data_IF_257902440279
#
_entry.id   IF_257902440279
#
_cell.length_a   1.000
_cell.length_b   1.000
_cell.length_c   1.000
_cell.angle_alpha   90.00
_cell.angle_beta   90.00
_cell.angle_gamma   90.00
#
_symmetry.space_group_name_H-M   'P 1'
#
loop_
_entity.id
_entity.type
_entity.pdbx_description
1 polymer ?
#
# COMPACT_ATOMS: atom_id res chain seq x y z
N UNK A 1 -46.38 -5.82 66.81
CA UNK A 1 -45.04 -4.98 67.54
C UNK A 1 -44.75 -3.78 67.99
N UNK A 2 -45.15 -2.72 68.42
CA UNK A 2 -44.86 -1.37 68.73
C UNK A 2 -45.62 -0.76 67.50
N UNK A 3 -46.35 -0.16 67.80
CA UNK A 3 -46.93 1.46 68.65
C UNK A 3 -46.61 3.24 67.95
N UNK A 4 -47.48 3.33 67.21
CA UNK A 4 -47.66 4.64 67.45
C UNK A 4 -46.93 5.78 66.94
N UNK A 5 -47.18 6.89 66.16
CA UNK A 5 -46.54 8.16 66.12
C UNK A 5 -47.15 9.00 64.73
N UNK A 6 -48.84 10.17 65.14
CA UNK A 6 -48.93 11.24 64.36
C UNK A 6 -48.17 12.20 64.65
N UNK A 7 -47.93 12.48 63.11
CA UNK A 7 -48.43 14.27 63.33
C UNK A 7 -48.03 14.74 62.01
N UNK A 8 -49.09 15.80 61.73
CA UNK A 8 -49.22 16.72 61.20
C UNK A 8 -48.26 17.33 59.49
N UNK A 9 -49.03 18.16 58.65
CA UNK A 9 -48.78 18.36 57.54
C UNK A 9 -48.17 19.91 57.54
N UNK A 10 -46.80 20.45 56.94
CA UNK A 10 -46.26 21.54 57.06
C UNK A 10 -46.47 22.10 55.54
N UNK A 11 -46.87 23.27 55.29
CA UNK A 11 -47.16 23.18 54.17
C UNK A 11 -45.87 24.59 54.69
N UNK A 12 -44.43 24.42 53.58
CA UNK A 12 -43.40 25.06 53.51
C UNK A 12 -43.59 25.94 52.22
N UNK A 13 -43.12 27.21 52.24
CA UNK A 13 -43.35 28.27 51.73
C UNK A 13 -42.65 28.42 50.85
N UNK A 14 -42.62 27.94 49.35
CA UNK A 14 -41.50 28.30 48.19
C UNK A 14 -41.39 29.92 48.38
N UNK A 15 -39.60 29.96 48.54
CA UNK A 15 -39.33 31.64 48.54
C UNK A 15 -39.30 31.73 46.81
N UNK A 16 -39.39 32.72 46.29
CA UNK A 16 -39.43 33.15 44.91
C UNK A 16 -37.73 34.09 44.69
N UNK A 17 -36.84 33.32 44.62
CA UNK A 17 -35.19 33.81 44.22
C UNK A 17 -35.47 35.01 43.62
N UNK A 18 -34.84 35.96 43.80
CA UNK A 18 -34.71 37.36 42.89
C UNK A 18 -34.07 36.99 41.58
N UNK A 19 -34.18 38.25 40.69
CA UNK A 19 -33.77 38.14 39.31
C UNK A 19 -32.41 38.74 39.36
N UNK A 20 -31.86 38.45 40.24
CA UNK A 20 -30.50 38.77 40.63
C UNK A 20 -29.46 37.60 40.63
N UNK A 21 -29.98 36.68 40.69
CA UNK A 21 -29.33 35.16 40.60
C UNK A 21 -28.97 34.65 39.75
N UNK A 22 -29.53 35.11 38.56
CA UNK A 22 -29.22 34.69 37.35
C UNK A 22 -28.58 35.32 36.38
N UNK A 23 -27.08 35.95 36.77
CA UNK A 23 -25.99 36.33 36.21
C UNK A 23 -24.57 35.47 37.15
N UNK A 24 -24.41 34.34 36.60
CA UNK A 24 -23.28 33.29 36.31
C UNK A 24 -23.41 31.85 36.10
N UNK A 25 -23.01 31.51 35.05
CA UNK A 25 -22.80 30.41 34.70
C UNK A 25 -23.25 30.43 32.95
N UNK A 26 -22.37 30.74 32.66
CA UNK A 26 -21.84 31.14 30.80
C UNK A 26 -20.66 30.24 31.18
N UNK A 27 -19.91 29.23 31.32
CA UNK A 27 -19.06 28.29 31.18
C UNK A 27 -18.92 28.64 29.41
N UNK A 28 -18.05 28.97 29.06
CA UNK A 28 -17.34 29.13 27.56
C UNK A 28 -17.09 27.54 27.44
N UNK A 29 -17.71 26.65 26.97
CA UNK A 29 -17.75 25.28 26.37
C UNK A 29 -16.18 25.60 25.36
N UNK A 30 -15.14 25.70 26.11
CA UNK A 30 -13.99 25.40 25.35
C UNK A 30 -14.23 24.14 23.76
N UNK A 31 -14.60 24.63 23.01
CA UNK A 31 -14.47 23.64 21.62
C UNK A 31 -13.50 22.86 21.63
N UNK A 32 -13.35 21.44 22.21
CA UNK A 32 -11.96 20.56 21.67
C UNK A 32 -11.52 21.37 20.59
N UNK A 33 -9.92 21.25 20.92
CA UNK A 33 -9.13 21.67 19.56
C UNK A 33 -9.42 20.21 18.81
N UNK A 34 -9.70 21.04 17.65
CA UNK A 34 -9.81 20.04 16.06
C UNK A 34 -9.26 18.87 16.30
N UNK A 35 -9.73 17.60 16.58
CA UNK A 35 -9.01 16.39 16.00
C UNK A 35 -8.22 16.62 15.21
N UNK A 36 -7.00 16.00 15.47
CA UNK A 36 -5.78 16.26 14.54
C UNK A 36 -6.26 15.54 12.93
N UNK A 37 -6.23 15.58 11.82
CA UNK A 37 -7.29 15.36 10.74
C UNK A 37 -6.17 14.25 10.13
N UNK A 38 -6.05 12.87 10.57
CA UNK A 38 -5.29 11.92 9.99
C UNK A 38 -5.15 11.73 9.27
N UNK A 39 -4.18 12.06 8.56
CA UNK A 39 -3.17 12.30 7.49
C UNK A 39 -3.67 10.94 6.39
N UNK A 40 -4.12 11.29 4.99
CA UNK A 40 -4.64 10.28 4.43
C UNK A 40 -4.00 9.20 4.45
N UNK A 41 -4.36 7.76 4.71
CA UNK A 41 -3.67 6.97 4.47
C UNK A 41 -2.84 6.89 3.13
N UNK A 42 -1.72 6.63 3.12
CA UNK A 42 -0.68 6.64 1.66
C UNK A 42 -0.18 5.19 1.40
N UNK A 43 -1.29 5.00 0.35
CA UNK A 43 -0.42 3.95 -0.82
C UNK A 43 1.01 3.99 -1.52
N UNK A 44 1.48 3.16 -1.59
CA UNK A 44 2.52 3.16 -2.98
C UNK A 44 2.45 1.59 -3.34
N UNK A 45 2.45 1.87 -4.64
CA UNK A 45 1.82 0.81 -5.91
C UNK A 45 2.97 0.58 -6.65
N UNK A 46 3.38 -1.03 -6.61
CA UNK A 46 4.38 -1.64 -6.83
C UNK A 46 4.27 -2.77 -8.12
N UNK A 47 4.47 -2.72 -8.79
CA UNK A 47 3.99 -2.94 -10.79
C UNK A 47 4.81 -4.21 -10.52
N UNK A 48 4.41 -5.80 -11.08
CA UNK A 48 5.33 -6.41 -11.81
C UNK A 48 6.25 -6.80 -12.94
N UNK A 49 6.72 -7.90 -13.80
CA UNK A 49 7.60 -7.94 -14.69
C UNK A 49 6.68 -7.26 -15.44
N UNK A 50 7.81 -6.60 -16.49
CA UNK A 50 7.47 -5.85 -17.79
C UNK A 50 6.37 -4.73 -17.60
N UNK A 51 6.21 -4.63 -16.37
CA UNK A 51 4.95 -3.25 -16.25
C UNK A 51 5.79 -1.68 -15.95
N UNK A 52 4.99 -0.79 -15.34
CA UNK A 52 5.65 0.28 -14.67
C UNK A 52 4.26 0.75 -13.79
N UNK A 53 4.57 2.06 -13.49
CA UNK A 53 3.37 2.94 -12.71
C UNK A 53 2.31 3.01 -13.59
N UNK A 54 2.50 3.17 -14.82
CA UNK A 54 1.18 2.96 -16.02
C UNK A 54 0.61 2.24 -15.61
N UNK A 55 0.55 0.59 -15.28
CA UNK A 55 -0.44 0.42 -14.94
C UNK A 55 -1.53 -0.08 -13.98
N UNK A 56 -1.21 1.34 -12.92
CA UNK A 56 -1.97 1.29 -11.86
C UNK A 56 -2.93 2.68 -11.87
N UNK A 57 -2.96 3.22 -13.44
CA UNK A 57 -3.46 4.43 -13.64
C UNK A 57 -5.30 4.59 -12.87
N UNK A 58 -5.87 3.56 -13.60
CA UNK A 58 -7.46 3.38 -13.36
C UNK A 58 -7.12 3.53 -11.83
N UNK A 59 -6.77 2.39 -11.22
CA UNK A 59 -6.79 2.31 -9.34
C UNK A 59 -6.22 3.71 -8.53
N UNK A 60 -5.29 4.22 -9.85
CA UNK A 60 -4.60 5.68 -8.76
C UNK A 60 -5.95 6.40 -8.64
N UNK A 61 -6.78 6.90 -9.85
CA UNK A 61 -7.73 7.83 -10.26
C UNK A 61 -8.48 7.54 -9.18
N UNK A 62 -9.00 6.28 -8.96
CA UNK A 62 -10.34 5.70 -7.87
C UNK A 62 -10.26 6.28 -6.56
N UNK A 63 -9.06 5.88 -6.23
CA UNK A 63 -8.55 6.20 -5.18
C UNK A 63 -7.97 7.55 -4.56
N UNK A 64 -7.21 8.24 -5.35
CA UNK A 64 -7.27 9.40 -5.53
C UNK A 64 -8.58 10.51 -4.90
N UNK A 65 -9.23 9.90 -5.58
CA UNK A 65 -10.79 10.17 -6.20
C UNK A 65 -11.89 10.01 -4.49
N UNK A 66 -11.49 9.48 -3.68
CA UNK A 66 -11.93 9.06 -2.67
C UNK A 66 -11.30 9.37 -1.35
N UNK A 67 -9.87 10.05 -1.73
CA UNK A 67 -9.23 10.87 -0.87
C UNK A 67 -8.18 10.43 -0.11
N UNK A 68 -7.63 9.31 -0.82
CA UNK A 68 -6.33 8.61 -0.60
C UNK A 68 -5.31 9.10 -0.93
N UNK A 69 -4.20 9.12 -0.57
CA UNK A 69 -2.86 9.73 -1.06
C UNK A 69 -2.17 8.39 -2.10
N UNK A 70 -1.55 8.46 -3.09
CA UNK A 70 -0.88 7.41 -3.82
C UNK A 70 -0.04 7.53 -4.40
N UNK A 71 0.72 7.08 -4.53
CA UNK A 71 2.60 7.30 -5.81
C UNK A 71 2.26 5.36 -5.92
N UNK A 72 2.86 5.60 -7.73
CA UNK A 72 2.54 4.62 -8.31
C UNK A 72 4.04 4.42 -8.48
N UNK A 73 5.02 4.04 -8.52
CA UNK A 73 6.38 3.55 -8.72
C UNK A 73 6.90 2.98 -10.05
N UNK A 74 8.24 3.52 -10.86
CA UNK A 74 8.41 2.44 -11.72
C UNK A 74 9.73 2.16 -11.36
N UNK A 75 10.16 1.06 -11.00
CA UNK A 75 11.24 0.27 -10.29
C UNK A 75 12.18 0.74 -11.56
N UNK A 76 13.76 0.07 -11.38
CA UNK A 76 14.63 0.83 -12.23
C UNK A 76 14.72 -0.21 -13.51
N UNK A 77 14.88 0.60 -14.89
CA UNK A 77 14.69 0.13 -16.06
C UNK A 77 13.39 -0.75 -16.58
N UNK A 78 11.97 -0.16 -15.92
CA UNK A 78 10.30 -0.20 -16.21
C UNK A 78 10.01 1.22 -16.39
N UNK A 79 9.15 0.66 -16.63
CA UNK A 79 7.68 1.80 -17.19
C UNK A 79 8.34 3.18 -17.63
N UNK A 80 8.82 4.26 -17.50
CA UNK A 80 9.12 5.29 -18.24
C UNK A 80 10.82 5.76 -18.10
N UNK A 81 11.45 4.75 -17.01
CA UNK A 81 12.45 4.90 -16.31
C UNK A 81 13.51 4.59 -17.82
N UNK A 82 14.60 5.26 -18.08
CA UNK A 82 15.20 5.21 -19.23
C UNK A 82 16.50 4.52 -18.63
N UNK A 83 16.90 3.68 -18.06
CA UNK A 83 17.96 3.20 -17.71
C UNK A 83 18.32 1.85 -18.52
N UNK A 84 18.97 0.81 -18.76
CA UNK A 84 18.67 -0.45 -19.38
C UNK A 84 18.49 -1.52 -18.54
N UNK A 85 17.79 -2.82 -18.66
CA UNK A 85 17.47 -3.29 -18.27
C UNK A 85 18.73 -4.29 -17.93
N UNK A 86 19.27 -4.53 -19.28
CA UNK A 86 20.68 -5.30 -18.98
C UNK A 86 21.93 -4.64 -17.86
N UNK A 87 21.93 -3.57 -17.65
CA UNK A 87 22.79 -2.92 -16.93
C UNK A 87 22.63 -3.03 -15.30
N UNK A 88 20.85 -3.77 -15.35
CA UNK A 88 20.55 -3.57 -13.97
C UNK A 88 21.42 -4.71 -13.08
N UNK A 89 22.52 -5.47 -12.23
CA UNK A 89 22.57 -6.35 -12.14
C UNK A 89 22.57 -6.81 -10.55
N UNK A 90 21.79 -6.59 -9.89
CA UNK A 90 20.83 -6.60 -8.42
C UNK A 90 19.79 -6.13 -8.31
N UNK A 91 19.25 -7.06 -7.50
CA UNK A 91 17.99 -6.53 -7.08
C UNK A 91 18.01 -5.33 -6.70
N UNK A 92 18.37 -4.98 -5.12
CA UNK A 92 18.69 -3.73 -4.63
C UNK A 92 18.62 -2.59 -5.50
N UNK A 93 19.24 -2.59 -6.90
CA UNK A 93 19.60 -1.29 -7.96
C UNK A 93 17.73 -1.30 -8.57
N UNK A 94 17.53 -2.82 -8.69
CA UNK A 94 15.82 -2.69 -9.43
C UNK A 94 15.01 -1.84 -8.05
N UNK A 95 14.94 -2.21 -7.03
CA UNK A 95 14.43 -1.25 -6.25
C UNK A 95 15.14 -0.11 -5.50
N UNK A 96 16.08 0.42 -6.09
CA UNK A 96 16.08 1.29 -5.79
C UNK A 96 15.28 2.78 -6.00
N UNK A 97 14.58 3.06 -6.78
CA UNK A 97 13.13 3.94 -6.72
C UNK A 97 12.51 3.69 -5.76
N UNK A 98 12.00 2.60 -5.35
CA UNK A 98 11.40 2.24 -3.66
C UNK A 98 11.84 2.68 -2.51
N UNK A 99 13.54 2.25 -2.75
CA UNK A 99 14.06 2.38 -1.29
C UNK A 99 14.23 3.70 -1.30
N UNK A 100 14.88 4.86 -1.93
CA UNK A 100 14.41 5.86 -1.35
C UNK A 100 13.47 6.82 -1.53
N UNK A 101 12.25 6.43 -1.99
CA UNK A 101 11.39 6.52 -2.05
C UNK A 101 10.84 6.66 -0.22
N UNK A 102 11.10 5.93 -0.16
CA UNK A 102 11.01 5.08 1.41
C UNK A 102 11.82 5.90 2.77
N UNK A 103 12.86 6.07 2.31
CA UNK A 103 14.11 6.83 2.93
C UNK A 103 13.70 8.34 3.22
N UNK A 104 13.10 8.97 2.13
CA UNK A 104 12.75 9.99 2.15
C UNK A 104 11.58 10.38 3.07
N UNK A 105 10.93 9.50 3.16
CA UNK A 105 9.69 9.43 4.01
C UNK A 105 10.19 10.01 5.38
N UNK A 106 9.46 11.16 6.72
CA UNK A 106 9.53 11.45 7.90
C UNK A 106 9.35 10.38 8.64
N UNK A 107 10.12 10.29 9.78
CA UNK A 107 10.07 9.35 11.02
C UNK A 107 9.03 8.79 11.19
N UNK A 108 8.22 9.61 11.59
CA UNK A 108 6.79 9.61 12.25
C UNK A 108 5.68 8.90 11.06
N UNK A 109 6.06 8.74 9.72
CA UNK A 109 5.22 8.84 8.80
C UNK A 109 5.11 7.10 8.16
N UNK A 110 3.97 6.34 7.58
CA UNK A 110 4.01 4.92 7.48
C UNK A 110 2.97 4.67 6.29
N UNK A 111 3.31 4.04 5.01
CA UNK A 111 2.77 3.85 4.01
C UNK A 111 2.15 2.18 4.28
N UNK A 112 1.52 2.10 2.97
CA UNK A 112 0.97 0.83 2.82
C UNK A 112 1.38 0.21 1.59
N UNK A 113 2.33 -0.31 1.42
CA UNK A 113 3.01 -1.05 -0.16
C UNK A 113 2.07 -1.72 -0.06
N UNK A 114 1.56 -2.00 -1.96
CA UNK A 114 0.55 -3.16 -2.56
C UNK A 114 1.50 -3.68 -3.45
N UNK A 115 2.07 -4.49 -4.06
CA UNK A 115 2.66 -5.41 -4.77
C UNK A 115 1.69 -6.23 -5.57
N UNK A 116 1.89 -5.94 -7.17
CA UNK A 116 1.25 -7.09 -8.11
C UNK A 116 2.30 -7.93 -8.56
N UNK A 117 2.04 -9.33 -9.17
CA UNK A 117 2.76 -10.46 -9.22
C UNK A 117 4.19 -10.26 -8.57
N UNK A 118 5.31 -10.12 -9.73
CA UNK A 118 6.33 -10.05 -9.65
C UNK A 118 7.34 -8.54 -8.58
N UNK A 119 6.13 -7.81 -8.43
CA UNK A 119 6.45 -6.89 -7.29
C UNK A 119 5.99 -7.15 -6.09
N UNK A 120 5.91 -8.08 -5.75
CA UNK A 120 5.43 -8.49 -4.25
C UNK A 120 7.16 -9.40 -3.82
N UNK A 121 8.06 -9.58 -4.57
CA UNK A 121 9.04 -9.25 -4.23
C UNK A 121 9.63 -8.26 -3.44
N UNK A 122 9.71 -7.38 -4.00
CA UNK A 122 10.08 -5.98 -3.98
C UNK A 122 9.11 -5.38 -2.73
N UNK A 123 8.16 -5.44 -2.47
CA UNK A 123 7.53 -5.76 -1.08
C UNK A 123 7.84 -6.40 -0.04
N UNK A 124 8.19 -7.32 -0.58
CA UNK A 124 8.54 -8.39 1.32
C UNK A 124 10.56 -7.37 1.05
N UNK A 125 11.03 -7.58 0.31
CA UNK A 125 12.10 -7.05 0.41
C UNK A 125 12.57 -5.43 1.13
N UNK A 126 11.46 -4.48 1.11
CA UNK A 126 11.36 -3.09 1.39
C UNK A 126 11.11 -3.22 2.85
N UNK A 127 9.65 -4.77 3.17
CA UNK A 127 9.74 -4.58 4.51
C UNK A 127 10.71 -4.95 5.40
N UNK A 128 11.20 -5.71 4.97
CA UNK A 128 12.50 -6.22 5.77
C UNK A 128 13.56 -4.97 6.03
N UNK A 129 13.87 -3.76 4.85
CA UNK A 129 14.68 -2.96 5.15
C UNK A 129 14.11 -1.45 6.05
N UNK A 130 12.51 -1.38 5.81
CA UNK A 130 11.93 -0.44 6.34
C UNK A 130 10.65 -0.91 6.75
N UNK A 131 10.63 -1.53 7.70
CA UNK A 131 9.50 -2.18 8.51
C UNK A 131 9.02 -0.94 9.55
N UNK A 132 10.14 -0.27 9.91
CA UNK A 132 8.95 1.06 10.47
C UNK A 132 8.40 2.19 9.87
N UNK A 133 8.78 2.04 8.29
CA UNK A 133 8.06 2.86 7.43
C UNK A 133 6.76 1.98 6.47
N UNK A 134 6.54 1.14 7.15
CA UNK A 134 5.37 0.47 6.39
C UNK A 134 4.55 -0.09 7.14
N UNK A 135 3.03 0.43 7.76
CA UNK A 135 2.42 -0.44 8.56
C UNK A 135 1.24 -1.08 7.74
N UNK A 136 1.10 -1.42 6.32
CA UNK A 136 0.47 -2.96 5.85
C UNK A 136 1.48 -3.14 4.74
N UNK A 137 1.70 -4.57 3.94
CA UNK A 137 1.98 -5.13 2.77
C UNK A 137 0.72 -5.62 2.21
N UNK A 138 0.32 -5.06 0.67
CA UNK A 138 -0.77 -6.03 0.23
C UNK A 138 0.16 -6.70 -0.71
N UNK A 139 -0.52 -7.77 -0.88
CA UNK A 139 0.01 -8.69 -1.86
C UNK A 139 -1.09 -9.00 -3.44
N UNK A 140 -1.47 -8.99 -4.25
CA UNK A 140 -2.20 -8.56 -5.29
C UNK A 140 -1.73 -9.44 -6.60
N UNK A 141 -1.91 -11.04 -6.39
CA UNK A 141 -1.81 -11.87 -7.07
C UNK A 141 -0.40 -12.25 -7.49
N UNK A 142 0.67 -11.65 -5.93
CA UNK A 142 1.91 -11.38 -6.10
C UNK A 142 3.17 -12.61 -5.53
N UNK A 143 3.81 -12.52 -5.58
CA UNK A 143 5.16 -13.63 -5.10
C UNK A 143 5.31 -12.60 -3.89
N UNK A 144 4.84 -14.21 -3.03
CA UNK A 144 5.01 -13.68 -1.34
C UNK A 144 5.81 -14.19 -0.72
N UNK A 145 6.83 -14.65 -1.03
CA UNK A 145 8.11 -15.58 -0.98
C UNK A 145 8.95 -14.61 0.70
N UNK A 146 9.45 -15.62 1.53
CA UNK A 146 9.82 -15.11 2.76
C UNK A 146 11.53 -14.74 2.71
N UNK A 147 11.89 -15.23 1.72
CA UNK A 147 13.64 -14.79 1.49
C UNK A 147 13.26 -14.56 -0.46
N UNK A 148 12.68 -14.10 -0.58
CA UNK A 148 12.70 -14.55 -2.27
C UNK A 148 13.38 -15.95 -2.72
N UNK A 149 13.43 -15.53 -3.89
CA UNK A 149 14.01 -16.82 -4.63
C UNK A 149 15.60 -17.87 -4.48
N UNK A 150 15.13 -18.35 -3.47
CA UNK A 150 16.58 -19.43 -2.85
C UNK A 150 16.54 -20.78 -2.97
N UNK A 151 15.59 -21.29 -3.54
CA UNK A 151 15.63 -22.64 -3.62
C UNK A 151 14.81 -23.13 -5.07
N UNK A 152 14.82 -23.94 -5.53
CA UNK A 152 14.23 -24.54 -6.47
C UNK A 152 12.67 -24.55 -6.39
N UNK A 153 12.63 -24.88 -4.99
CA UNK A 153 10.59 -24.53 -4.65
C UNK A 153 10.57 -23.40 -4.71
N UNK A 154 10.79 -22.48 -4.49
CA UNK A 154 10.97 -20.63 -4.12
C UNK A 154 10.09 -20.42 -6.00
N UNK A 155 11.25 -21.03 -7.24
CA UNK A 155 11.28 -20.93 -8.30
C UNK A 155 9.88 -21.35 -8.59
N UNK A 156 9.16 -22.52 -8.45
CA UNK A 156 7.73 -23.01 -8.74
C UNK A 156 6.76 -22.62 -7.77
N UNK A 157 7.00 -22.25 -6.87
CA UNK A 157 6.02 -21.52 -5.82
C UNK A 157 5.68 -20.03 -6.59
N UNK A 158 7.19 -18.93 -6.58
CA UNK A 158 7.03 -17.61 -7.16
C UNK A 158 6.91 -17.43 -8.62
N UNK A 159 6.56 -18.34 -9.49
CA UNK A 159 7.04 -18.05 -10.98
C UNK A 159 5.62 -18.68 -11.84
N UNK A 160 4.82 -17.37 -12.10
CA UNK A 160 3.48 -18.17 -12.47
C UNK A 160 3.84 -19.21 -13.85
N UNK A 161 3.02 -20.28 -13.91
CA UNK A 161 2.40 -21.43 -14.55
C UNK A 161 2.22 -21.14 -15.92
N UNK A 162 3.02 -20.95 -16.86
CA UNK A 162 3.02 -20.39 -18.39
C UNK A 162 2.99 -21.71 -19.26
N UNK A 163 3.15 -23.11 -18.57
CA UNK A 163 3.00 -24.07 -19.68
C UNK A 163 2.38 -24.14 -20.62
N UNK A 164 1.44 -23.63 -20.46
CA UNK A 164 0.19 -23.72 -21.74
C UNK A 164 0.17 -22.43 -22.43
N UNK A 165 1.43 -21.65 -22.52
CA UNK A 165 1.88 -21.41 -24.04
C UNK A 165 2.87 -21.49 -23.88
N UNK A 166 3.25 -22.64 -24.16
CA UNK A 166 4.80 -23.58 -24.38
C UNK A 166 5.93 -22.85 -23.82
N UNK A 167 6.01 -22.75 -22.29
CA UNK A 167 6.67 -22.58 -21.22
C UNK A 167 7.60 -20.80 -21.40
N UNK A 168 8.74 -21.22 -20.61
CA UNK A 168 9.34 -19.39 -20.45
C UNK A 168 10.17 -18.73 -21.78
N UNK A 169 10.34 -20.05 -22.28
CA UNK A 169 11.41 -18.68 -23.74
C UNK A 169 9.98 -18.56 -24.87
N UNK A 170 8.66 -19.08 -24.79
CA UNK A 170 7.83 -18.94 -25.46
C UNK A 170 6.64 -17.21 -25.20
N UNK A 171 6.81 -17.36 -23.57
CA UNK A 171 6.06 -15.82 -23.08
C UNK A 171 7.39 -15.25 -22.68
N UNK A 172 8.45 -15.05 -22.45
CA UNK A 172 9.42 -13.93 -22.12
C UNK A 172 11.00 -13.71 -22.92
N UNK A 173 10.56 -12.44 -23.36
CA UNK A 173 12.27 -12.20 -23.85
C UNK A 173 13.25 -11.89 -22.78
N UNK A 174 13.97 -12.46 -22.53
CA UNK A 174 15.32 -12.76 -21.71
C UNK A 174 16.31 -11.88 -21.80
N UNK A 175 16.56 -11.23 -21.33
CA UNK A 175 18.13 -10.54 -22.05
C UNK A 175 19.26 -11.17 -20.66
N UNK A 176 20.14 -10.85 -21.24
CA UNK A 176 22.12 -11.40 -20.55
C UNK A 176 22.76 -10.55 -20.53
N UNK A 177 22.53 -9.47 -19.74
CA UNK A 177 23.88 -8.49 -19.25
C UNK A 177 24.81 -8.71 -18.62
N UNK A 178 25.15 -9.73 -18.29
CA UNK A 178 26.43 -10.98 -17.82
C UNK A 178 26.82 -11.44 -19.12
N UNK A 179 26.54 -11.50 -20.14
CA UNK A 179 27.01 -12.70 -21.22
C UNK A 179 25.99 -13.60 -21.34
N UNK A 180 25.72 -14.61 -22.67
CA UNK A 180 24.80 -15.62 -23.19
C UNK A 180 25.02 -16.66 -22.24
N UNK A 181 26.24 -16.63 -21.51
CA UNK A 181 26.69 -17.90 -20.95
C UNK A 181 26.14 -17.78 -18.91
N UNK A 182 25.81 -16.57 -18.88
CA UNK A 182 25.40 -15.61 -17.86
C UNK A 182 23.74 -16.03 -17.66
N UNK A 183 23.59 -16.01 -15.69
CA UNK A 183 22.25 -16.18 -15.54
C UNK A 183 21.19 -15.14 -16.40
N UNK A 184 20.15 -15.10 -16.94
CA UNK A 184 19.35 -13.69 -17.34
C UNK A 184 19.10 -13.15 -16.32
N UNK A 185 19.05 -11.50 -16.74
CA UNK A 185 19.70 -10.15 -16.07
C UNK A 185 18.35 -10.03 -15.89
N UNK A 186 17.37 -9.53 -17.30
CA UNK A 186 16.06 -8.95 -17.64
C UNK A 186 15.04 -9.90 -18.52
N UNK A 187 14.01 -9.65 -17.86
CA UNK A 187 12.68 -10.35 -18.98
C UNK A 187 11.95 -9.47 -18.73
N UNK A 188 11.25 -9.65 -20.03
CA UNK A 188 9.99 -8.40 -20.31
C UNK A 188 8.85 -9.69 -20.85
N UNK A 189 7.78 -9.72 -20.86
CA UNK A 189 7.06 -10.80 -21.92
C UNK A 189 6.57 -10.39 -22.88
N UNK A 190 6.82 -11.16 -23.79
CA UNK A 190 6.72 -11.12 -25.13
C UNK A 190 5.36 -10.26 -25.54
N UNK A 191 5.52 -9.44 -26.60
CA UNK A 191 4.38 -8.60 -27.07
C UNK A 191 3.20 -9.33 -27.44
N UNK A 192 3.52 -10.64 -28.53
CA UNK A 192 2.89 -11.47 -28.92
C UNK A 192 1.70 -12.25 -27.82
N UNK A 193 1.89 -12.70 -26.91
CA UNK A 193 1.27 -13.00 -25.65
C UNK A 193 0.80 -12.34 -24.64
N UNK A 194 1.13 -10.85 -24.40
CA UNK A 194 1.03 -10.04 -23.19
C UNK A 194 -0.58 -9.79 -23.21
N UNK A 195 -1.34 -9.68 -23.93
CA UNK A 195 -2.40 -9.43 -24.42
C UNK A 195 -3.44 -10.98 -23.84
N UNK A 196 -2.96 -11.99 -24.53
CA UNK A 196 -3.30 -13.59 -23.85
C UNK A 196 -3.23 -13.60 -22.32
N UNK A 197 -2.11 -13.17 -21.81
CA UNK A 197 -1.56 -13.70 -20.43
C UNK A 197 -2.14 -12.53 -19.78
N UNK A 198 -2.00 -11.42 -19.91
CA UNK A 198 -1.73 -10.05 -19.04
C UNK A 198 -3.10 -9.44 -18.62
N UNK A 199 -3.46 -9.11 -20.24
CA UNK A 199 -4.67 -8.35 -20.63
C UNK A 199 -5.55 -9.16 -21.46
N UNK A 200 -5.93 -9.94 -20.68
CA UNK A 200 -6.87 -10.70 -21.69
C UNK A 200 -8.49 -10.13 -21.40
N UNK A 201 -8.72 -9.58 -20.28
CA UNK A 201 -9.86 -8.89 -20.28
C UNK A 201 -9.68 -7.73 -20.55
N UNK A 202 -8.63 -6.85 -20.86
CA UNK A 202 -8.49 -5.20 -21.58
C UNK A 202 -9.70 -5.08 -22.67
N UNK A 203 -10.29 -4.32 -22.89
CA UNK A 203 -11.20 -3.92 -24.35
C UNK A 203 -10.47 -3.95 -24.83
N UNK A 204 -11.12 -3.99 -26.08
CA UNK A 204 -10.53 -4.19 -27.70
C UNK A 204 -10.42 -2.04 -28.08
N UNK A 205 -9.56 -1.94 -28.04
CA UNK A 205 -8.92 -0.43 -28.45
C UNK A 205 -10.13 -0.50 -29.97
#
# INVERSE_FOLDING_TARGET
MQLIGSNTVGIESAKRKTAEEMTKEEEEVAVPPPEPLLEPPHFVLIHGVGGGAWCWYKLRCLMESSGYKVSCLDLKAAGIDPSNANDILCFEDYNKPLLDFLATLPSHQQVILVGHSAGGLSVTDATYKFHQKISLAIYVSATMLRNGFTTEQDIKDGIPDVSNFGGVDNVYDVGFGLGRDGPPTSAIVKKTIQRKIIYQMSPLE
#
